data_IF_317285842705
#
_entry.id   IF_317285842705
#
_cell.length_a   1.000
_cell.length_b   1.000
_cell.length_c   1.000
_cell.angle_alpha   90.00
_cell.angle_beta   90.00
_cell.angle_gamma   90.00
#
_symmetry.space_group_name_H-M   'P 1'
#
loop_
_entity.id
_entity.type
_entity.pdbx_description
1 polymer ?
#
# COMPACT_ATOMS: atom_id res chain seq x y z
N UNK A 1 -0.97 -6.04 4.37
CA UNK A 1 -0.42 -5.37 4.29
C UNK A 1 0.72 -5.09 3.27
N UNK A 2 0.37 -4.78 1.93
CA UNK A 2 0.80 -4.57 0.62
C UNK A 2 1.13 -3.56 0.29
N UNK A 3 2.05 -2.65 0.34
CA UNK A 3 2.30 -1.65 -0.05
C UNK A 3 2.35 -1.52 -1.23
N UNK A 4 3.04 -1.95 -1.93
CA UNK A 4 3.57 -2.18 -3.37
C UNK A 4 2.26 -1.97 -4.27
N UNK A 5 1.61 -3.23 -4.05
CA UNK A 5 0.40 -3.10 -5.03
C UNK A 5 -1.10 -1.82 -4.56
N UNK A 6 -0.83 -1.50 -3.78
CA UNK A 6 -1.46 -0.38 -2.96
C UNK A 6 -1.29 0.89 -3.36
N UNK A 7 0.25 1.50 -3.62
CA UNK A 7 0.75 2.63 -4.47
C UNK A 7 0.76 1.49 -5.75
N UNK A 8 1.05 0.51 -6.67
CA UNK A 8 0.62 0.92 -7.88
C UNK A 8 -0.88 0.69 -8.65
N UNK A 9 -1.82 0.39 -7.75
CA UNK A 9 -3.25 0.43 -8.19
C UNK A 9 -4.01 1.88 -7.97
N UNK A 10 -3.28 2.88 -7.51
CA UNK A 10 -3.53 4.40 -6.91
C UNK A 10 -3.65 5.11 -8.45
N UNK A 11 -3.18 4.84 -9.50
CA UNK A 11 -2.94 5.68 -10.59
C UNK A 11 -2.13 6.44 -11.08
N UNK A 12 -2.34 7.25 -11.21
CA UNK A 12 -1.05 8.95 -11.34
C UNK A 12 -1.25 9.85 -10.79
N UNK A 13 -2.23 9.96 -9.88
CA UNK A 13 -2.32 10.93 -8.84
C UNK A 13 -1.57 10.79 -8.01
N UNK A 14 -0.61 11.45 -7.54
CA UNK A 14 0.39 11.57 -6.21
C UNK A 14 -0.80 11.68 -4.94
N UNK A 15 -1.76 12.34 -4.94
CA UNK A 15 -2.71 12.69 -3.70
C UNK A 15 -3.52 11.61 -3.56
N UNK A 16 -4.29 10.66 -4.28
CA UNK A 16 -4.70 9.59 -4.36
C UNK A 16 -3.80 8.73 -3.76
N UNK A 17 -2.41 8.47 -4.30
CA UNK A 17 -1.74 7.59 -3.60
C UNK A 17 -0.60 7.60 -2.78
N UNK A 18 -0.65 9.12 -1.92
CA UNK A 18 -0.34 9.32 -0.57
C UNK A 18 -1.93 8.72 0.26
N UNK A 19 -3.15 9.00 -0.16
CA UNK A 19 -4.29 8.66 0.34
C UNK A 19 -4.49 7.02 0.73
N UNK A 20 -4.42 6.64 -0.42
CA UNK A 20 -4.24 4.92 -0.29
C UNK A 20 -2.93 4.17 0.22
N UNK A 21 -1.85 4.84 0.56
CA UNK A 21 -1.16 4.38 1.34
C UNK A 21 -1.15 4.94 3.21
N UNK A 22 -1.58 5.93 3.16
CA UNK A 22 -1.91 5.78 5.07
C UNK A 22 -3.53 5.62 5.15
N UNK A 23 -3.91 5.05 4.42
CA UNK A 23 -5.27 4.54 4.67
C UNK A 23 -5.41 3.65 6.32
N UNK A 24 -4.38 2.86 6.52
CA UNK A 24 -4.38 2.08 7.39
C UNK A 24 -3.96 2.89 9.08
N UNK A 25 -3.83 4.41 8.79
CA UNK A 25 -3.77 5.16 9.81
C UNK A 25 -5.09 5.60 10.19
N UNK A 26 -5.80 5.77 9.01
CA UNK A 26 -7.33 6.61 9.56
C UNK A 26 -8.73 5.99 9.76
N UNK A 27 -8.73 5.81 11.05
CA UNK A 27 -10.17 5.44 11.34
C UNK A 27 -11.70 5.70 10.87
N UNK A 28 -12.14 4.98 10.62
CA UNK A 28 -13.50 5.32 10.48
C UNK A 28 -14.09 5.90 9.22
N UNK A 29 -14.91 7.54 9.80
CA UNK A 29 -15.03 8.48 8.86
C UNK A 29 -13.87 10.32 9.39
N UNK A 30 -12.59 9.53 9.85
CA UNK A 30 -11.73 10.70 9.96
C UNK A 30 -11.54 11.23 8.62
N UNK A 31 -10.84 10.26 7.55
CA UNK A 31 -10.84 10.89 6.05
C UNK A 31 -11.39 12.02 5.82
N UNK A 32 -12.58 12.48 6.27
CA UNK A 32 -13.37 13.50 6.03
C UNK A 32 -13.01 14.57 5.83
N UNK A 33 -11.62 14.45 6.82
CA UNK A 33 -10.75 16.06 7.16
C UNK A 33 -9.98 16.18 6.25
N UNK A 34 -9.54 15.25 5.16
CA UNK A 34 -8.38 15.52 4.42
C UNK A 34 -8.95 16.01 2.71
N UNK A 35 -8.36 16.31 1.94
CA UNK A 35 -8.50 16.79 0.72
C UNK A 35 -9.44 15.75 -0.07
N UNK A 36 -9.87 16.21 -1.10
CA UNK A 36 -11.19 15.33 -1.88
C UNK A 36 -10.06 14.14 -2.46
N UNK A 37 -8.96 14.51 -2.97
CA UNK A 37 -8.03 13.09 -3.75
C UNK A 37 -7.50 12.04 -2.66
N UNK A 38 -6.85 12.93 -1.57
CA UNK A 38 -6.53 11.81 -0.28
C UNK A 38 -7.80 11.16 -0.18
N UNK A 39 -8.61 11.79 0.26
CA UNK A 39 -10.35 10.77 0.65
C UNK A 39 -10.46 9.67 -0.43
N UNK A 40 -10.11 10.13 -1.60
CA UNK A 40 -10.47 9.18 -2.88
C UNK A 40 -9.10 7.88 -2.54
N UNK A 41 -8.30 8.26 -2.08
CA UNK A 41 -7.33 7.57 -1.72
C UNK A 41 -7.43 5.97 -1.44
N UNK A 42 -7.63 7.03 -0.13
CA UNK A 42 -8.01 6.39 1.25
C UNK A 42 -9.33 5.28 1.05
N UNK A 43 -10.24 5.72 0.36
CA UNK A 43 -11.19 4.72 -0.22
C UNK A 43 -10.78 3.92 -0.88
N UNK A 44 -10.09 4.11 -1.96
CA UNK A 44 -9.49 2.97 -3.05
C UNK A 44 -8.88 2.21 -1.93
N UNK A 45 -8.21 1.66 -0.81
CA UNK A 45 -7.34 1.28 -0.30
C UNK A 45 -8.50 0.59 0.31
N UNK A 46 -9.48 0.57 1.04
CA UNK A 46 -10.74 -0.14 1.41
C UNK A 46 -11.37 -0.99 0.70
N UNK A 47 -11.40 -0.43 -0.87
CA UNK A 47 -12.02 -1.22 -1.87
C UNK A 47 -11.09 -2.10 -2.56
N UNK A 48 -9.54 -1.87 -2.36
CA UNK A 48 -8.78 -2.57 -2.63
C UNK A 48 -8.57 -4.20 -1.60
N UNK A 49 -9.03 -3.59 -0.38
CA UNK A 49 -8.82 -4.51 0.49
C UNK A 49 -10.06 -5.28 1.19
N UNK A 50 -10.85 -4.77 0.33
CA UNK A 50 -12.96 -5.49 0.49
C UNK A 50 -12.49 -6.54 -0.94
N UNK A 51 -11.79 -6.07 -1.65
CA UNK A 51 -12.05 -6.96 -2.94
C UNK A 51 -10.92 -8.11 -2.63
N UNK A 52 -9.83 -8.22 -2.18
CA UNK A 52 -9.04 -8.81 -2.35
C UNK A 52 -9.37 -10.12 -1.07
N UNK A 53 -9.98 -9.75 0.11
CA UNK A 53 -9.97 -10.37 1.33
C UNK A 53 -11.59 -11.24 0.80
N UNK A 54 -12.22 -10.90 -0.18
CA UNK A 54 -13.43 -11.68 -0.67
C UNK A 54 -13.06 -12.90 -1.69
N UNK A 55 -11.76 -12.30 -2.35
CA UNK A 55 -11.30 -13.00 -3.81
C UNK A 55 -11.22 -14.48 -3.01
N UNK A 56 -11.04 -15.53 -3.85
CA UNK A 56 -11.59 -17.38 -4.06
C UNK A 56 -9.83 -17.35 -3.97
N UNK A 57 -8.90 -16.73 -4.74
CA UNK A 57 -7.54 -17.00 -5.05
C UNK A 57 -6.84 -16.65 -3.87
N UNK A 58 -7.73 -15.22 -2.63
CA UNK A 58 -6.71 -14.93 -1.41
C UNK A 58 -6.98 -15.95 -0.47
N UNK A 59 -8.09 -16.40 -0.54
CA UNK A 59 -8.98 -16.68 0.73
C UNK A 59 -8.27 -18.66 0.64
N UNK A 60 -7.98 -18.89 -0.73
CA UNK A 60 -7.15 -20.51 -0.90
C UNK A 60 -5.75 -20.15 -0.35
N UNK A 61 -4.78 -19.01 -0.30
CA UNK A 61 -3.25 -18.61 0.03
C UNK A 61 -3.71 -18.67 1.47
N UNK A 62 -4.51 -17.74 2.13
CA UNK A 62 -4.44 -17.91 3.24
C UNK A 62 -4.60 -18.79 3.71
N UNK A 63 -6.06 -20.15 3.51
CA UNK A 63 -6.57 -21.10 4.38
C UNK A 63 -4.87 -22.15 4.02
N UNK A 64 -3.98 -22.22 3.17
CA UNK A 64 -2.63 -22.98 3.53
C UNK A 64 -1.53 -22.43 4.59
N UNK A 65 -1.38 -22.01 4.69
CA UNK A 65 -0.87 -20.93 5.90
C UNK A 65 -1.52 -21.10 7.40
N UNK A 66 -2.64 -21.33 7.02
CA UNK A 66 -3.51 -20.94 8.28
C UNK A 66 -3.28 -22.15 9.41
N UNK A 67 -3.02 -23.10 9.25
CA UNK A 67 -2.65 -24.40 10.08
C UNK A 67 -1.65 -24.25 10.77
N UNK A 68 -0.24 -23.68 10.16
CA UNK A 68 0.84 -23.19 10.76
C UNK A 68 1.35 -21.15 11.65
N UNK A 69 0.36 -20.61 10.66
CA UNK A 69 0.60 -19.06 11.09
C UNK A 69 -0.81 -18.66 11.83
N UNK A 70 -1.86 -19.27 11.92
CA UNK A 70 -3.46 -18.56 12.42
C UNK A 70 -3.27 -17.53 11.79
N UNK A 71 -3.58 -16.42 12.54
CA UNK A 71 -4.17 -15.16 12.20
C UNK A 71 -2.37 -14.21 11.84
N UNK A 72 -1.56 -14.76 11.49
CA UNK A 72 -0.49 -14.16 10.16
C UNK A 72 -0.81 -14.62 9.20
N UNK A 73 -1.04 -15.57 8.72
CA UNK A 73 -1.40 -16.43 7.08
C UNK A 73 -1.87 -15.13 6.51
N UNK A 74 -2.85 -14.16 6.94
CA UNK A 74 -3.30 -12.77 5.88
C UNK A 74 -1.52 -12.11 5.71
N UNK A 75 -1.49 -11.44 6.69
CA UNK A 75 0.02 -10.55 6.59
C UNK A 75 1.32 -11.42 5.81
N UNK A 76 1.61 -12.71 5.84
CA UNK A 76 2.67 -13.38 4.83
C UNK A 76 2.11 -13.36 3.53
N UNK A 77 0.62 -13.61 3.14
CA UNK A 77 0.04 -13.98 1.90
C UNK A 77 0.25 -12.30 1.17
N UNK A 78 -0.07 -10.97 1.90
CA UNK A 78 0.17 -9.72 1.56
C UNK A 78 1.66 -9.30 1.17
N UNK A 79 2.99 -9.67 2.06
CA UNK A 79 4.15 -9.93 1.75
C UNK A 79 4.36 -10.78 0.73
N UNK A 80 3.73 -11.77 0.58
CA UNK A 80 3.82 -12.45 -0.76
C UNK A 80 3.92 -11.92 -1.92
N UNK A 81 2.36 -11.58 -1.82
CA UNK A 81 1.73 -10.92 -3.35
C UNK A 81 2.85 -9.13 -3.56
N UNK A 82 3.28 -8.72 -3.29
CA UNK A 82 4.12 -7.96 -3.31
C UNK A 82 5.67 -7.96 -3.46
N UNK A 83 6.17 -9.50 -3.30
CA UNK A 83 6.92 -9.73 -3.70
C UNK A 83 6.88 -10.40 -5.07
N UNK A 84 5.97 -11.08 -5.22
CA UNK A 84 5.64 -11.46 -6.62
C UNK A 84 5.23 -10.27 -7.54
N UNK A 85 4.73 -9.10 -6.86
CA UNK A 85 4.54 -8.03 -8.09
C UNK A 85 6.22 -7.40 -8.26
N UNK A 86 6.78 -7.27 -7.25
CA UNK A 86 8.06 -6.81 -7.46
C UNK A 86 9.08 -7.53 -8.73
N UNK A 87 9.24 -9.07 -7.87
CA UNK A 87 9.61 -9.82 -9.19
C UNK A 87 9.56 -10.13 -10.20
N UNK A 88 8.27 -9.33 -10.54
CA UNK A 88 7.36 -9.92 -12.39
C UNK A 88 7.58 -7.96 -12.67
N UNK A 89 7.52 -7.20 -12.32
CA UNK A 89 7.51 -5.81 -12.18
C UNK A 89 7.42 -5.31 -13.75
N UNK A 90 8.27 -6.06 -14.68
CA UNK A 90 8.29 -5.40 -16.17
C UNK A 90 7.24 -6.34 -16.95
N UNK A 91 6.64 -7.03 -16.47
CA UNK A 91 5.28 -7.42 -16.65
C UNK A 91 3.49 -6.22 -16.94
N UNK A 92 4.20 -5.28 -15.68
CA UNK A 92 3.15 -4.83 -15.06
C UNK A 92 3.16 -2.52 -15.62
N UNK A 93 4.78 -2.49 -14.95
CA UNK A 93 4.89 -1.51 -15.40
C UNK A 93 6.64 -0.72 -16.33
N UNK A 94 6.27 -0.23 -17.33
CA UNK A 94 7.36 -0.18 -18.24
C UNK A 94 8.30 1.10 -17.46
N UNK A 95 8.42 1.57 -16.36
CA UNK A 95 9.25 2.47 -15.26
C UNK A 95 9.61 1.42 -14.97
N UNK A 96 11.23 1.07 -14.32
CA UNK A 96 11.88 0.60 -13.61
C UNK A 96 11.11 0.70 -11.95
N UNK A 97 11.50 -0.54 -11.29
CA UNK A 97 10.86 -0.21 -9.95
C UNK A 97 11.46 0.23 -8.73
N UNK A 98 12.88 0.66 -9.34
CA UNK A 98 13.56 1.75 -8.34
C UNK A 98 13.46 3.03 -8.64
N UNK A 99 13.17 3.37 -9.67
CA UNK A 99 12.49 4.73 -10.10
C UNK A 99 11.33 5.02 -9.63
N UNK A 100 10.27 4.25 -9.94
CA UNK A 100 9.10 4.09 -9.37
C UNK A 100 8.68 4.14 -7.94
N UNK A 101 10.08 4.03 -7.05
CA UNK A 101 9.65 3.63 -5.70
C UNK A 101 10.26 5.40 -5.20
N UNK A 102 11.53 5.41 -6.07
CA UNK A 102 12.39 6.64 -5.52
C UNK A 102 10.55 7.96 -5.81
N UNK A 103 10.18 7.92 -6.87
CA UNK A 103 9.05 8.78 -7.55
C UNK A 103 8.77 8.93 -6.22
N UNK A 104 7.87 7.94 -5.56
CA UNK A 104 6.81 7.53 -4.39
C UNK A 104 7.43 8.40 -3.27
N UNK A 105 8.63 8.19 -2.83
CA UNK A 105 9.27 8.72 -1.93
C UNK A 105 9.55 10.25 -1.99
N UNK A 106 10.03 10.74 -3.14
CA UNK A 106 10.13 12.43 -3.15
C UNK A 106 8.47 12.85 -3.06
N UNK A 107 7.19 11.92 -3.41
CA UNK A 107 5.79 12.02 -3.50
C UNK A 107 5.46 12.66 -1.40
N UNK A 108 5.81 11.54 -1.05
CA UNK A 108 6.07 11.55 0.62
C UNK A 108 6.71 12.68 0.97
N UNK A 109 7.30 12.93 0.77
CA UNK A 109 8.64 13.89 1.59
C UNK A 109 7.96 15.15 1.12
N UNK A 110 7.44 15.67 -0.25
CA UNK A 110 6.83 16.73 -1.13
C UNK A 110 5.33 17.11 0.05
N UNK A 111 4.88 16.13 0.63
CA UNK A 111 3.66 16.01 1.10
C UNK A 111 3.69 16.44 2.79
N UNK A 112 4.66 16.11 2.91
CA UNK A 112 4.94 15.22 4.36
C UNK A 112 3.72 16.06 5.57
N UNK A 113 3.68 17.17 5.51
CA UNK A 113 2.89 18.22 6.17
C UNK A 113 1.38 17.37 6.08
N UNK A 114 0.82 16.64 5.38
CA UNK A 114 -0.55 15.88 5.08
C UNK A 114 -0.53 14.90 5.51
N UNK A 115 0.57 13.87 5.80
CA UNK A 115 0.95 12.55 6.37
C UNK A 115 0.60 12.81 7.90
N UNK A 116 -0.54 11.28 8.30
CA UNK A 116 -0.44 11.14 9.37
C UNK A 116 0.71 10.96 10.42
N UNK A 117 0.68 11.92 11.65
CA UNK A 117 2.12 11.67 12.76
C UNK A 117 2.56 10.72 12.31
N UNK A 118 1.81 9.49 12.38
CA UNK A 118 2.07 8.29 12.67
C UNK A 118 2.99 7.68 11.29
N UNK A 119 2.79 8.14 9.89
CA UNK A 119 3.81 7.41 8.97
C UNK A 119 4.95 8.85 8.61
N UNK A 120 4.42 10.30 9.35
CA UNK A 120 5.90 10.95 9.31
C UNK A 120 6.97 10.56 10.18
N UNK A 121 6.67 9.51 11.16
CA UNK A 121 7.49 9.76 12.09
C UNK A 121 8.19 7.65 11.34
N UNK A 122 7.21 7.15 10.58
CA UNK A 122 8.12 6.08 10.17
C UNK A 122 8.59 6.05 8.56
N UNK A 123 8.38 7.62 8.24
CA UNK A 123 8.40 7.65 6.87
C UNK A 123 10.51 7.37 6.60
N UNK A 124 11.09 8.35 7.01
CA UNK A 124 12.69 7.98 7.70
C UNK A 124 13.23 7.07 7.59
N UNK A 125 12.89 6.05 8.15
CA UNK A 125 13.40 4.73 8.10
C UNK A 125 12.93 4.11 6.97
N UNK A 126 11.59 3.81 6.53
CA UNK A 126 10.92 3.40 5.48
C UNK A 126 12.27 4.03 3.81
N UNK A 127 12.37 5.00 3.54
CA UNK A 127 13.23 5.53 2.79
C UNK A 127 14.94 4.89 2.88
N UNK A 128 15.10 5.02 4.21
CA UNK A 128 16.91 4.76 4.21
C UNK A 128 16.51 3.14 4.16
N UNK A 129 15.71 2.30 4.63
CA UNK A 129 15.68 0.83 4.36
C UNK A 129 15.18 0.25 2.77
N UNK A 130 14.84 1.68 1.97
CA UNK A 130 14.44 0.82 0.93
C UNK A 130 12.69 0.18 1.11
N UNK A 131 12.26 0.17 1.47
CA UNK A 131 10.87 -0.69 1.96
C UNK A 131 10.38 -1.08 0.74
N UNK A 132 10.14 -0.56 -0.20
CA UNK A 132 9.41 -0.79 -1.60
C UNK A 132 10.21 -2.10 -2.31
N UNK A 133 11.27 -1.51 -2.64
CA UNK A 133 12.15 -2.64 -2.88
C UNK A 133 12.89 -4.43 -2.69
#
# INVERSE_FOLDING_TARGET
MNYLAHIYLSGENELITIGNFVADGIKGKSYKKYSKDVQIGILLHREIDTFTDAHKTVRKSTKRLHKKYSHYSGVIVDILYDHFLAKNWEQYCDIPLDEYCETFYDSLENNFDILPERIQRLMPYMIADNWLL
#
